data_IF_974926180526
#
_entry.id   IF_974926180526
#
_cell.length_a   1.000
_cell.length_b   1.000
_cell.length_c   1.000
_cell.angle_alpha   90.00
_cell.angle_beta   90.00
_cell.angle_gamma   90.00
#
_symmetry.space_group_name_H-M   'P 1'
#
loop_
_entity.id
_entity.type
_entity.pdbx_description
1 polymer ?
#
# COMPACT_ATOMS: atom_id res chain seq x y z
N UNK A 1 -7.24 -0.24 11.98
CA UNK A 1 -7.01 -1.59 11.08
C UNK A 1 -5.99 -1.55 10.50
N UNK A 2 -5.17 -3.19 10.01
CA UNK A 2 -4.35 -3.63 9.90
C UNK A 2 -5.00 -4.12 8.22
N UNK A 3 -3.72 -3.74 7.60
CA UNK A 3 -3.90 -4.21 6.17
C UNK A 3 -2.42 -5.41 5.31
N UNK A 4 -2.69 -5.64 5.01
CA UNK A 4 -1.17 -6.71 4.42
C UNK A 4 -1.26 -6.76 2.78
N UNK A 5 -0.64 -5.83 1.61
CA UNK A 5 -0.91 -6.18 0.42
C UNK A 5 0.80 -5.77 0.00
N UNK A 6 0.25 -5.85 -1.53
CA UNK A 6 1.15 -5.08 -2.57
C UNK A 6 1.07 -3.67 -2.55
N UNK A 7 2.46 -2.73 -2.94
CA UNK A 7 2.56 -1.80 -3.42
C UNK A 7 2.56 -1.48 -4.38
N UNK A 8 1.02 -1.20 -4.82
CA UNK A 8 0.92 -0.83 -7.05
C UNK A 8 2.11 0.20 -7.04
N UNK A 9 1.46 1.64 -6.55
CA UNK A 9 1.79 2.88 -6.74
C UNK A 9 2.71 3.74 -5.91
N UNK A 10 3.73 4.34 -6.08
CA UNK A 10 3.99 5.19 -5.28
C UNK A 10 4.38 6.61 -6.00
N UNK A 11 4.00 7.84 -5.22
CA UNK A 11 3.84 8.91 -5.23
C UNK A 11 4.73 10.04 -4.55
N UNK A 12 5.51 10.37 -5.46
CA UNK A 12 6.70 11.82 -5.05
C UNK A 12 6.34 13.04 -5.14
N UNK A 13 6.06 13.83 -5.32
CA UNK A 13 5.34 15.01 -5.74
C UNK A 13 5.19 16.28 -5.44
N UNK A 14 5.74 17.29 -5.47
CA UNK A 14 5.52 19.04 -4.80
C UNK A 14 3.95 19.39 -5.51
N UNK A 15 3.37 20.03 -4.86
CA UNK A 15 2.06 20.26 -5.00
C UNK A 15 1.30 20.16 -3.78
N UNK A 16 0.13 21.35 -3.92
CA UNK A 16 -0.65 21.97 -2.79
C UNK A 16 -1.27 20.28 -2.15
N UNK A 17 -2.19 19.58 -2.75
CA UNK A 17 -2.69 18.37 -2.49
C UNK A 17 -1.47 17.87 -1.39
N UNK A 18 -0.42 17.56 -1.74
CA UNK A 18 0.68 16.40 -1.27
C UNK A 18 1.67 17.22 -0.25
N UNK A 19 1.55 16.10 0.35
CA UNK A 19 1.60 16.23 2.02
C UNK A 19 2.82 15.28 2.31
N UNK A 20 3.16 14.48 1.39
CA UNK A 20 4.20 13.52 2.07
C UNK A 20 4.42 12.14 0.94
N UNK A 21 4.92 11.41 0.93
CA UNK A 21 5.36 9.99 0.13
C UNK A 21 3.90 9.39 0.51
N UNK A 22 3.00 9.09 -0.93
CA UNK A 22 1.57 8.09 -1.01
C UNK A 22 2.17 6.74 -1.51
N UNK A 23 1.26 5.79 -0.91
CA UNK A 23 1.73 4.65 -1.67
C UNK A 23 0.21 4.09 -2.08
N UNK A 24 -0.24 2.90 -3.09
CA UNK A 24 -1.26 2.57 -2.56
C UNK A 24 -0.83 0.97 -2.68
N UNK A 25 -1.54 0.82 -1.36
CA UNK A 25 -1.64 -0.85 -0.64
C UNK A 25 -2.55 -1.40 -1.14
N UNK A 26 -2.67 -2.62 -2.02
CA UNK A 26 -3.62 -3.63 -2.30
C UNK A 26 -3.20 -4.82 -1.91
N UNK A 27 -4.69 -5.21 -1.11
CA UNK A 27 -4.56 -6.80 -0.51
C UNK A 27 -5.08 -7.73 -1.36
N UNK A 28 -5.65 -7.39 -3.07
CA UNK A 28 -6.59 -8.43 -3.52
C UNK A 28 -7.99 -8.36 -3.37
N UNK A 29 -8.56 -7.32 -2.61
CA UNK A 29 -10.01 -7.11 -2.46
C UNK A 29 -10.24 -5.65 -2.50
N UNK A 30 -9.44 -4.90 -2.25
CA UNK A 30 -8.99 -3.31 -2.27
C UNK A 30 -8.17 -2.70 -1.88
N UNK A 31 -8.28 -1.26 -2.17
CA UNK A 31 -6.64 -0.50 -2.32
C UNK A 31 -6.77 1.00 -1.07
N UNK A 32 -6.07 0.68 -0.61
CA UNK A 32 -5.81 1.71 0.73
C UNK A 32 -4.52 2.49 0.98
N UNK A 33 -4.67 3.93 0.11
CA UNK A 33 -3.98 4.88 0.23
C UNK A 33 -3.01 5.34 1.33
N UNK A 34 -1.67 5.19 1.45
CA UNK A 34 -0.88 5.21 2.84
C UNK A 34 0.34 6.44 2.79
N UNK A 35 0.32 7.56 3.15
CA UNK A 35 0.61 8.59 3.22
C UNK A 35 1.49 8.70 4.55
N UNK A 36 2.76 9.26 3.91
CA UNK A 36 3.78 9.37 5.13
C UNK A 36 4.14 10.93 5.24
N UNK A 37 3.55 11.98 5.75
CA UNK A 37 3.00 13.37 5.78
C UNK A 37 4.75 14.02 6.18
N UNK A 38 5.42 14.82 5.75
CA UNK A 38 6.32 15.64 5.77
C UNK A 38 7.69 14.76 4.78
N UNK A 39 7.55 13.35 4.78
CA UNK A 39 8.71 12.88 3.96
C UNK A 39 8.43 12.42 2.68
N UNK A 40 9.97 12.99 1.77
CA UNK A 40 9.82 12.32 0.01
C UNK A 40 9.97 11.16 -0.05
N UNK A 41 10.74 10.55 1.45
CA UNK A 41 11.40 9.33 1.02
C UNK A 41 11.08 8.23 2.40
N UNK A 42 10.64 7.14 1.92
CA UNK A 42 9.96 6.18 3.56
C UNK A 42 10.85 5.21 2.87
N UNK A 43 11.81 4.24 3.82
CA UNK A 43 12.85 2.86 3.62
C UNK A 43 11.80 1.96 2.93
N UNK A 44 12.30 1.51 2.03
CA UNK A 44 11.63 0.27 1.70
C UNK A 44 10.34 0.74 0.85
N UNK A 45 9.81 1.61 1.13
CA UNK A 45 8.59 1.70 0.39
C UNK A 45 8.62 2.10 -1.03
N UNK A 46 8.47 1.57 -1.97
CA UNK A 46 8.90 1.04 -3.68
C UNK A 46 7.35 -0.19 -4.02
N UNK A 47 7.54 0.16 -5.27
CA UNK A 47 6.18 -0.22 -6.05
C UNK A 47 6.78 -1.99 -6.28
N UNK A 48 5.76 -2.88 -5.65
CA UNK A 48 5.95 -4.08 -6.32
C UNK A 48 6.22 -5.01 -4.72
N UNK A 49 6.58 -3.82 -4.12
CA UNK A 49 7.18 -4.55 -2.67
C UNK A 49 6.09 -4.88 -1.63
N UNK A 50 6.05 -5.99 -0.47
CA UNK A 50 4.98 -6.45 0.09
C UNK A 50 4.84 -5.72 1.35
N UNK A 51 3.89 -5.02 2.15
CA UNK A 51 3.80 -4.78 3.08
C UNK A 51 2.74 -4.62 4.13
N UNK A 52 2.60 -4.50 5.48
CA UNK A 52 2.06 -4.56 6.28
C UNK A 52 1.79 -2.94 6.91
N UNK A 53 0.50 -2.75 6.74
CA UNK A 53 0.50 -1.53 7.43
C UNK A 53 -0.52 -1.39 8.44
N UNK A 54 -0.63 -0.81 9.53
CA UNK A 54 -1.10 -0.40 10.08
C UNK A 54 -1.31 1.05 11.08
N UNK A 55 -2.89 1.21 10.83
CA UNK A 55 -3.35 2.76 11.30
C UNK A 55 -4.84 2.95 11.13
N UNK A 56 -5.17 4.23 11.88
CA UNK A 56 -6.93 4.80 11.22
C UNK A 56 -6.84 4.84 9.78
N UNK A 57 -8.20 4.36 9.46
CA UNK A 57 -8.41 4.29 8.04
C UNK A 57 -9.17 5.96 7.87
N UNK A 58 -9.33 6.83 6.80
CA UNK A 58 -10.27 7.69 6.60
C UNK A 58 -10.31 7.85 5.53
N UNK A 59 -11.12 9.27 4.79
CA UNK A 59 -11.56 8.87 3.66
C UNK A 59 -10.64 10.29 2.97
N UNK A 60 -10.11 10.16 1.73
CA UNK A 60 -9.75 11.35 1.10
C UNK A 60 -9.71 11.31 -0.60
N UNK A 61 -10.75 12.25 -1.64
CA UNK A 61 -11.00 11.93 -2.52
C UNK A 61 -11.95 10.68 -2.68
N UNK A 62 -12.69 10.24 -2.19
CA UNK A 62 -13.59 8.93 -2.37
C UNK A 62 -12.85 8.00 -1.66
N UNK A 63 -11.27 7.59 -1.68
CA UNK A 63 -10.43 6.86 -1.33
C UNK A 63 -10.03 6.37 0.38
N UNK A 64 -9.98 4.97 0.37
CA UNK A 64 -9.72 4.72 1.57
C UNK A 64 -8.50 5.18 1.88
N UNK A 65 -7.61 5.83 2.83
CA UNK A 65 -6.59 6.59 3.72
C UNK A 65 -6.18 6.57 4.69
N UNK A 66 -4.83 6.15 5.00
CA UNK A 66 -3.82 6.21 6.31
C UNK A 66 -2.94 7.25 6.50
N UNK A 67 -3.01 7.86 7.20
CA UNK A 67 -1.65 9.24 7.72
C UNK A 67 -0.80 8.49 8.41
N UNK A 68 0.29 8.75 8.49
CA UNK A 68 1.60 8.11 9.15
C UNK A 68 1.80 6.35 10.20
N UNK A 69 0.77 5.69 8.92
CA UNK A 69 0.53 4.23 9.69
C UNK A 69 2.09 3.92 9.90
N UNK A 70 1.89 2.79 11.00
CA UNK A 70 3.33 1.90 11.06
C UNK A 70 3.27 1.22 9.93
N UNK A 71 4.65 0.61 9.96
CA UNK A 71 4.40 -0.27 8.27
C UNK A 71 5.38 -1.42 8.24
N UNK A 72 5.12 -2.29 8.31
CA UNK A 72 6.48 -3.25 8.03
C UNK A 72 6.57 -4.08 6.83
N UNK A 73 7.93 -4.14 6.07
CA UNK A 73 8.47 -4.57 5.04
C UNK A 73 7.95 -6.42 5.42
N UNK A 74 7.26 -7.20 3.95
CA UNK A 74 7.51 -8.30 3.80
C UNK A 74 7.99 -8.64 2.65
N UNK A 75 9.41 -9.90 2.91
CA UNK A 75 9.97 -10.24 2.33
C UNK A 75 9.19 -11.25 1.04
N UNK A 76 8.28 -12.00 1.48
CA UNK A 76 7.22 -12.66 0.80
C UNK A 76 6.26 -12.08 -0.08
N UNK A 77 6.17 -12.03 -1.36
CA UNK A 77 5.22 -11.27 -2.25
C UNK A 77 3.86 -12.40 -1.78
N UNK A 78 2.79 -11.90 -1.59
CA UNK A 78 1.52 -12.42 -1.15
C UNK A 78 1.36 -13.34 -2.72
N UNK A 79 1.75 -14.41 -2.33
CA UNK A 79 1.66 -15.79 -3.65
C UNK A 79 -0.02 -15.34 -3.92
N UNK A 80 0.31 -15.20 -5.02
CA UNK A 80 -1.27 -14.18 -6.20
C UNK A 80 -2.44 -16.15 -6.36
N UNK A 81 -2.90 -16.45 -5.18
CA UNK A 81 -3.75 -17.11 -5.80
C UNK A 81 -4.42 -17.43 -6.84
N UNK A 82 -3.69 -17.87 -8.33
CA UNK A 82 -3.57 -17.95 -9.19
C UNK A 82 -3.25 -18.70 -10.00
N UNK A 83 -2.87 -20.20 -9.34
CA UNK A 83 -2.37 -21.77 -9.87
C UNK A 83 -2.66 -23.08 -9.05
N UNK A 84 -4.04 -22.66 -8.98
CA UNK A 84 -4.89 -24.37 -8.97
C UNK A 84 -5.99 -24.64 -9.75
N UNK A 85 -6.26 -24.75 -10.56
CA UNK A 85 -7.54 -25.57 -11.25
C UNK A 85 -6.92 -25.74 -13.08
N UNK A 86 -5.65 -26.00 -13.36
CA UNK A 86 -5.82 -26.38 -14.57
C UNK A 86 -4.76 -28.05 -14.43
N UNK A 87 -5.11 -28.88 -14.21
CA UNK A 87 -4.50 -30.05 -14.14
C UNK A 87 -5.86 -31.24 -13.03
N UNK A 88 -7.19 -31.32 -14.26
CA UNK A 88 -8.06 -32.34 -14.17
C UNK A 88 -8.95 -32.69 -15.54
N UNK A 89 -7.94 -33.43 -16.36
CA UNK A 89 -8.64 -33.90 -17.66
C UNK A 89 -8.24 -34.95 -17.67
#
# INVERSE_FOLDING_TARGET
MTLTGRVRTVLTCGGEDFLGLTAEVFDGTGAVEVCWLGRRIVPGIDTGRCLRVTGRVGVRHGHKIMFNPRYELLDEQPRTAVEESRDRV
#
